data_IF_635212870007
#
_entry.id   IF_635212870007
#
_cell.length_a   1.000
_cell.length_b   1.000
_cell.length_c   1.000
_cell.angle_alpha   90.00
_cell.angle_beta   90.00
_cell.angle_gamma   90.00
#
_symmetry.space_group_name_H-M   'P 1'
#
loop_
_entity.id
_entity.type
_entity.pdbx_description
1 polymer ?
#
# COMPACT_ATOMS: atom_id res chain seq x y z
N UNK A 1 5.19 11.75 -2.12
CA UNK A 1 4.41 10.86 -2.85
C UNK A 1 4.63 9.59 -3.51
N UNK A 2 4.27 8.48 -3.11
CA UNK A 2 4.95 6.87 -3.46
C UNK A 2 4.28 5.95 -2.90
N UNK A 3 4.48 4.77 -2.98
CA UNK A 3 4.07 3.23 -2.45
C UNK A 3 5.48 2.51 -1.37
N UNK A 4 5.37 2.88 -0.62
CA UNK A 4 6.32 2.02 0.44
C UNK A 4 5.75 0.65 0.89
N UNK A 5 6.66 0.03 1.89
CA UNK A 5 6.25 -1.13 2.54
C UNK A 5 7.34 -1.67 3.09
N UNK A 6 6.90 -2.34 4.62
CA UNK A 6 7.65 -3.01 5.34
C UNK A 6 7.45 -4.21 5.70
N UNK A 7 8.40 -5.03 6.24
CA UNK A 7 8.22 -6.46 6.45
C UNK A 7 8.65 -6.11 7.85
N UNK A 8 8.08 -6.91 8.83
CA UNK A 8 8.25 -7.34 10.10
C UNK A 8 8.59 -8.64 10.71
N UNK A 9 9.69 -9.47 10.68
CA UNK A 9 9.64 -10.61 10.81
C UNK A 9 10.39 -10.95 12.55
N UNK A 10 9.71 -11.90 12.93
CA UNK A 10 9.98 -12.03 14.40
C UNK A 10 9.90 -10.66 15.23
N UNK A 11 9.01 -9.63 15.52
CA UNK A 11 9.28 -8.30 15.59
C UNK A 11 10.50 -7.33 15.64
N UNK A 12 10.98 -7.35 14.28
CA UNK A 12 11.70 -6.91 14.26
C UNK A 12 11.95 -6.59 12.33
N UNK A 13 12.08 -5.18 11.96
CA UNK A 13 11.85 -4.72 10.76
C UNK A 13 12.73 -5.10 9.90
N UNK A 14 12.56 -5.67 8.61
CA UNK A 14 13.49 -6.52 8.03
C UNK A 14 14.11 -5.23 7.01
N UNK A 15 15.33 -4.86 7.06
CA UNK A 15 15.81 -4.09 6.28
C UNK A 15 16.82 -4.40 4.99
N UNK A 16 17.02 -5.47 4.91
CA UNK A 16 17.86 -6.17 4.23
C UNK A 16 19.02 -5.80 4.08
N UNK A 17 20.20 -6.60 3.04
CA UNK A 17 21.04 -6.16 2.93
C UNK A 17 21.77 -4.93 2.95
N UNK A 18 20.96 -3.59 2.69
CA UNK A 18 21.42 -2.31 2.05
C UNK A 18 20.74 -1.69 2.90
N UNK A 19 19.59 -1.63 3.68
CA UNK A 19 18.57 -0.90 4.47
C UNK A 19 17.64 -0.63 3.54
N UNK A 20 17.39 -1.21 1.75
CA UNK A 20 16.33 -1.03 0.97
C UNK A 20 15.36 -1.87 0.54
N UNK A 21 15.17 -2.92 1.59
CA UNK A 21 14.18 -3.93 1.26
C UNK A 21 12.80 -3.77 1.63
N UNK A 22 11.77 -4.05 1.21
CA UNK A 22 10.40 -3.89 0.82
C UNK A 22 10.19 -2.60 0.04
N UNK A 23 11.03 -2.34 -1.38
CA UNK A 23 10.47 -0.80 -2.31
C UNK A 23 9.51 -1.50 -3.10
N UNK A 24 8.50 -1.97 -2.52
CA UNK A 24 7.24 -2.77 -3.34
C UNK A 24 6.63 -2.01 -3.98
N UNK A 25 6.42 -0.06 -4.37
CA UNK A 25 6.13 0.63 -4.64
C UNK A 25 6.62 0.27 -6.32
N UNK A 26 7.81 -0.19 -6.74
CA UNK A 26 8.33 -0.36 -7.63
C UNK A 26 8.23 -1.90 -8.36
N UNK A 27 7.37 -2.96 -7.54
CA UNK A 27 6.90 -3.98 -8.11
C UNK A 27 5.64 -3.55 -9.36
N UNK A 28 6.19 -4.15 -10.66
CA UNK A 28 5.59 -4.00 -12.03
C UNK A 28 4.50 -4.63 -12.18
N UNK A 29 3.14 -3.98 -11.66
CA UNK A 29 1.87 -4.39 -11.96
C UNK A 29 0.82 -4.33 -13.41
N UNK A 30 1.82 -3.60 -14.20
CA UNK A 30 0.97 -3.20 -15.24
C UNK A 30 2.33 -2.52 -16.61
N UNK A 31 2.84 -3.58 -17.08
CA UNK A 31 4.00 -3.68 -18.28
C UNK A 31 3.83 -2.59 -19.40
N UNK A 32 2.48 -2.13 -19.60
CA UNK A 32 2.42 -1.14 -20.25
C UNK A 32 1.65 0.16 -20.34
N UNK A 33 1.68 0.14 -18.13
CA UNK A 33 1.29 1.23 -17.74
C UNK A 33 2.44 2.38 -17.73
N UNK A 34 2.43 3.00 -17.19
CA UNK A 34 2.99 4.68 -16.70
C UNK A 34 4.35 4.71 -16.75
N UNK A 35 5.07 5.61 -17.12
CA UNK A 35 6.42 5.47 -17.06
C UNK A 35 6.77 6.04 -15.64
N UNK A 36 7.09 5.34 -14.75
CA UNK A 36 7.93 5.60 -13.01
C UNK A 36 9.25 6.21 -13.24
N UNK A 37 9.04 7.45 -12.07
CA UNK A 37 10.58 7.78 -11.56
C UNK A 37 11.79 6.62 -11.42
N UNK A 38 11.46 5.67 -10.97
CA UNK A 38 12.78 4.37 -10.72
C UNK A 38 13.62 4.42 -12.37
N UNK A 39 12.53 4.78 -13.54
CA UNK A 39 13.15 4.75 -14.70
C UNK A 39 12.40 3.40 -15.40
N UNK A 40 11.54 2.41 -15.21
CA UNK A 40 10.74 1.34 -15.06
C UNK A 40 9.46 2.37 -15.69
N UNK A 41 8.56 0.99 -15.55
CA UNK A 41 6.99 1.46 -16.16
C UNK A 41 6.10 0.49 -15.25
N UNK A 42 4.94 1.04 -14.92
CA UNK A 42 3.94 0.72 -14.24
C UNK A 42 4.04 -0.22 -13.33
N UNK A 43 4.66 0.40 -12.17
CA UNK A 43 5.18 0.06 -11.18
C UNK A 43 3.94 0.47 -9.91
N UNK A 44 3.72 -0.12 -9.30
CA UNK A 44 2.58 -0.25 -7.94
C UNK A 44 2.77 1.07 -7.54
N UNK A 45 3.20 2.28 -7.40
CA UNK A 45 3.32 3.64 -7.02
C UNK A 45 3.06 4.30 -7.90
N UNK A 46 3.16 4.14 -9.60
CA UNK A 46 2.07 4.90 -10.25
C UNK A 46 0.87 4.53 -10.47
N UNK A 47 0.59 3.16 -10.38
CA UNK A 47 -0.37 2.83 -11.27
C UNK A 47 -1.46 2.65 -10.04
N UNK A 48 -1.41 3.07 -8.98
CA UNK A 48 -1.97 2.97 -7.69
C UNK A 48 -2.17 3.87 -6.78
N UNK A 49 -1.11 5.06 -6.60
CA UNK A 49 -1.10 6.55 -6.18
C UNK A 49 -2.56 7.66 -6.41
N UNK A 50 -2.75 8.55 -5.47
CA UNK A 50 -3.76 9.47 -6.01
C UNK A 50 -4.34 10.27 -7.17
N UNK A 51 -2.82 10.48 -7.75
CA UNK A 51 -3.03 11.02 -8.96
C UNK A 51 -3.77 10.01 -10.07
N UNK A 52 -3.12 8.38 -10.34
CA UNK A 52 -3.69 7.56 -10.58
C UNK A 52 -5.31 7.11 -10.67
N UNK A 53 -6.01 7.45 -9.23
CA UNK A 53 -7.14 7.42 -9.14
C UNK A 53 -8.17 8.35 -9.66
N UNK A 54 -7.41 10.01 -9.29
CA UNK A 54 -8.19 11.10 -9.86
C UNK A 54 -8.43 11.01 -11.22
N UNK A 55 -7.00 10.94 -11.88
CA UNK A 55 -6.90 10.78 -13.21
C UNK A 55 -8.09 10.13 -13.99
N UNK A 56 -8.06 8.52 -13.38
CA UNK A 56 -9.09 7.83 -13.71
C UNK A 56 -10.46 7.69 -13.59
N UNK A 57 -10.74 8.56 -12.56
CA UNK A 57 -12.44 8.94 -12.12
C UNK A 57 -12.32 10.03 -12.91
N UNK A 58 -11.69 10.67 -13.56
CA UNK A 58 -11.75 12.15 -14.62
C UNK A 58 -12.56 13.37 -13.89
N UNK A 59 -11.11 13.44 -12.66
CA UNK A 59 -11.52 14.32 -11.36
C UNK A 59 -10.22 15.41 -11.73
N UNK A 60 -10.37 16.35 -11.91
CA UNK A 60 -8.64 17.54 -11.82
C UNK A 60 -8.00 17.50 -10.79
N UNK A 61 -6.81 17.30 -10.70
CA UNK A 61 -6.46 16.77 -9.25
C UNK A 61 -6.01 18.29 -8.57
N UNK A 62 -5.91 18.36 -7.54
CA UNK A 62 -5.65 19.39 -6.89
C UNK A 62 -4.13 19.86 -6.78
N UNK A 63 -3.54 20.81 -5.59
CA UNK A 63 -2.08 20.42 -5.22
C UNK A 63 -2.31 19.08 -4.87
N UNK A 64 -0.48 18.59 -4.53
CA UNK A 64 -0.20 17.42 -4.26
C UNK A 64 -0.09 17.13 -3.16
N UNK A 65 -0.38 17.73 -2.04
CA UNK A 65 -0.16 17.76 -0.70
C UNK A 65 -1.57 17.38 -0.43
N UNK A 66 -2.64 17.90 -1.06
CA UNK A 66 -4.33 17.23 -0.67
C UNK A 66 -4.39 16.35 -1.61
N UNK A 67 -3.96 15.56 -2.81
CA UNK A 67 -4.61 14.15 -3.26
C UNK A 67 -4.97 13.34 -2.73
N UNK A 68 -4.39 13.17 -1.88
CA UNK A 68 -4.47 11.77 -1.22
C UNK A 68 -5.42 12.17 -0.49
N UNK A 69 -6.24 13.31 0.54
CA UNK A 69 -7.54 13.55 0.80
C UNK A 69 -8.68 13.80 -0.04
N UNK A 70 -8.20 14.08 -1.08
CA UNK A 70 -9.32 14.47 -2.30
C UNK A 70 -9.38 12.96 -2.75
N UNK A 71 -8.78 11.98 -3.01
CA UNK A 71 -8.86 10.38 -3.85
C UNK A 71 -9.26 9.70 -2.64
N UNK A 72 -9.31 9.85 -1.01
CA UNK A 72 -9.78 9.31 -0.25
C UNK A 72 -11.40 9.80 0.32
N UNK A 73 -12.05 11.31 -0.26
CA UNK A 73 -12.60 11.94 0.33
C UNK A 73 -13.81 11.62 -1.01
N UNK A 74 -13.67 11.31 -2.16
CA UNK A 74 -14.45 10.61 -3.08
C UNK A 74 -14.29 9.01 -2.86
N UNK A 75 -13.93 8.20 -2.30
CA UNK A 75 -14.07 6.67 -2.51
C UNK A 75 -14.85 6.85 -1.09
N UNK A 76 -15.11 7.40 -0.45
CA UNK A 76 -16.24 7.29 0.67
C UNK A 76 -17.51 8.41 0.67
N UNK A 77 -17.50 9.27 -0.18
CA UNK A 77 -18.77 10.08 -0.29
C UNK A 77 -18.97 9.99 -1.58
N UNK A 78 -18.39 9.41 -3.11
CA UNK A 78 -18.72 9.61 -4.31
C UNK A 78 -18.81 7.87 -4.96
N UNK A 79 -18.57 7.09 -4.18
CA UNK A 79 -18.11 5.79 -4.55
C UNK A 79 -19.68 5.15 -5.39
N UNK A 80 -20.77 5.69 -5.35
CA UNK A 80 -22.21 5.15 -6.35
C UNK A 80 -21.91 6.08 -7.63
N UNK A 81 -21.10 7.29 -7.41
CA UNK A 81 -20.69 7.70 -9.13
C UNK A 81 -19.80 6.36 -9.74
N UNK A 82 -19.68 6.28 -10.90
CA UNK A 82 -19.45 5.30 -12.15
C UNK A 82 -18.09 5.87 -12.53
N UNK A 83 -17.83 6.61 -12.63
CA UNK A 83 -16.23 7.12 -13.35
C UNK A 83 -15.17 6.85 -11.40
N UNK A 84 -15.81 7.19 -10.28
CA UNK A 84 -15.22 6.90 -9.43
C UNK A 84 -14.70 5.04 -9.03
N UNK A 85 -16.19 4.84 -8.87
CA UNK A 85 -16.53 3.41 -8.91
C UNK A 85 -15.32 2.65 -10.12
N UNK A 86 -15.49 2.69 -11.20
CA UNK A 86 -14.48 2.30 -12.02
C UNK A 86 -12.80 2.27 -11.62
N UNK A 87 -12.62 3.74 -11.32
CA UNK A 87 -11.24 4.27 -11.01
C UNK A 87 -10.76 3.02 -9.58
N UNK A 88 -11.42 3.37 -9.19
CA UNK A 88 -11.18 2.69 -7.54
C UNK A 88 -11.02 0.80 -8.23
N UNK A 89 -12.15 0.28 -8.89
CA UNK A 89 -11.96 -1.07 -8.92
C UNK A 89 -10.62 -1.07 -9.92
N UNK A 90 -10.12 -0.20 -11.34
CA UNK A 90 -9.08 -0.85 -11.71
C UNK A 90 -7.91 -0.26 -10.61
N UNK A 91 -7.08 0.78 -9.91
CA UNK A 91 -6.45 0.67 -8.84
C UNK A 91 -6.64 -0.64 -8.16
N UNK A 92 -7.85 -0.85 -7.55
CA UNK A 92 -8.10 -2.36 -6.77
C UNK A 92 -7.12 -3.80 -7.68
N UNK A 93 -7.61 -4.12 -8.63
CA UNK A 93 -6.64 -5.20 -9.47
C UNK A 93 -5.88 -4.96 -9.28
N UNK A 94 -5.17 -3.69 -10.01
CA UNK A 94 -3.46 -3.52 -9.55
C UNK A 94 -2.88 -3.98 -8.65
N UNK A 95 -3.61 -3.29 -7.49
CA UNK A 95 -2.92 -3.12 -6.18
C UNK A 95 -3.43 -5.02 -5.38
N UNK A 96 -4.34 -5.35 -5.95
CA UNK A 96 -4.57 -6.64 -5.80
C UNK A 96 -3.55 -7.64 -6.61
N UNK A 97 -3.10 -7.94 -7.83
CA UNK A 97 -1.86 -7.92 -8.45
C UNK A 97 -0.69 -8.38 -7.52
N UNK A 98 -0.41 -7.03 -7.34
CA UNK A 98 1.14 -6.68 -6.10
C UNK A 98 1.18 -7.20 -4.81
N UNK A 99 0.01 -7.15 -4.36
CA UNK A 99 -0.14 -8.24 -3.02
C UNK A 99 -0.49 -9.41 -3.03
N UNK A 100 -0.74 -10.19 -4.22
CA UNK A 100 -0.87 -11.44 -5.09
C UNK A 100 0.57 -11.75 -4.66
N UNK A 101 1.61 -11.00 -5.60
CA UNK A 101 3.18 -11.60 -5.34
C UNK A 101 3.52 -11.48 -4.15
N UNK A 102 3.21 -10.39 -3.48
CA UNK A 102 4.25 -10.33 -1.98
C UNK A 102 3.36 -11.65 -1.44
N UNK A 103 2.22 -12.00 -1.24
CA UNK A 103 1.53 -12.99 -0.81
C UNK A 103 2.73 -14.50 -1.44
N UNK A 104 2.61 -14.50 -2.30
CA UNK A 104 3.17 -15.87 -2.86
C UNK A 104 4.96 -15.94 -2.66
N UNK A 105 5.49 -14.72 -2.22
CA UNK A 105 6.96 -14.34 -2.10
C UNK A 105 7.32 -14.55 -0.36
N UNK A 106 6.29 -14.11 0.38
CA UNK A 106 6.91 -13.81 1.43
C UNK A 106 5.86 -14.54 2.16
N UNK A 107 4.52 -15.40 2.04
CA UNK A 107 3.70 -15.86 3.01
C UNK A 107 3.16 -14.88 4.23
N UNK A 108 3.12 -13.56 3.94
CA UNK A 108 2.83 -12.95 5.77
C UNK A 108 1.38 -13.65 6.09
N UNK A 109 1.45 -13.08 7.63
CA UNK A 109 0.76 -13.79 8.35
C UNK A 109 -0.70 -12.74 8.22
N UNK A 110 -0.24 -11.45 8.24
CA UNK A 110 -1.22 -10.19 7.73
C UNK A 110 -0.62 -9.24 6.57
N UNK A 111 -1.14 -8.64 5.78
CA UNK A 111 -1.00 -7.11 4.86
C UNK A 111 -1.54 -6.25 5.82
N UNK A 112 -0.98 -4.99 6.12
CA UNK A 112 -1.88 -3.72 7.16
C UNK A 112 -1.60 -3.00 5.65
N UNK A 113 -2.66 -2.47 5.04
CA UNK A 113 -2.69 -1.27 4.57
C UNK A 113 -3.16 0.24 5.03
N UNK A 114 -2.06 0.94 4.75
CA UNK A 114 -2.00 2.74 4.97
C UNK A 114 -2.43 3.31 3.66
N UNK A 115 -2.67 5.04 4.11
CA UNK A 115 -2.65 5.86 3.15
C UNK A 115 -4.26 5.52 2.13
N UNK A 116 -3.93 5.71 0.74
CA UNK A 116 -5.47 5.48 -0.18
C UNK A 116 -5.36 3.81 -0.06
N UNK A 117 -4.41 3.32 -0.31
CA UNK A 117 -4.40 1.26 -0.46
C UNK A 117 -5.52 1.19 1.12
N UNK A 118 -5.52 1.68 2.25
CA UNK A 118 -6.35 1.44 3.22
C UNK A 118 -7.95 1.99 2.65
N UNK A 119 -8.26 3.40 2.00
CA UNK A 119 -9.46 4.05 2.21
C UNK A 119 -9.65 2.72 0.90
N UNK A 120 -9.11 2.38 -0.19
CA UNK A 120 -9.61 1.23 -1.35
C UNK A 120 -9.96 0.08 -1.25
N UNK A 121 -9.47 -0.73 0.43
CA UNK A 121 -9.71 -2.03 0.89
C UNK A 121 -10.96 -1.46 1.63
N UNK A 122 -11.37 -0.70 1.97
CA UNK A 122 -12.69 0.01 2.84
C UNK A 122 -13.80 0.14 1.86
N UNK A 123 -13.50 0.62 1.05
CA UNK A 123 -14.32 0.81 -0.23
C UNK A 123 -14.96 -0.16 -1.18
N UNK A 124 -14.23 -1.41 -1.15
CA UNK A 124 -14.52 -2.57 -1.57
C UNK A 124 -13.37 -3.75 -1.58
N UNK A 125 -13.77 -4.04 -0.12
CA UNK A 125 -12.61 -5.26 0.46
C UNK A 125 -12.98 -6.55 0.02
N UNK A 126 -14.01 -6.73 -0.65
CA UNK A 126 -14.40 -8.52 -1.21
C UNK A 126 -13.72 -8.35 -2.39
N UNK A 127 -13.43 -7.47 -3.51
CA UNK A 127 -12.67 -7.33 -4.36
C UNK A 127 -11.49 -7.46 -4.55
N UNK A 128 -11.09 -6.50 -3.65
CA UNK A 128 -9.46 -6.34 -3.24
C UNK A 128 -9.29 -7.83 -2.65
N UNK A 129 -10.09 -8.81 -1.97
CA UNK A 129 -9.59 -10.56 -1.38
C UNK A 129 -9.55 -11.18 -2.17
N UNK A 130 -10.96 -10.70 -3.48
CA UNK A 130 -10.73 -11.89 -4.29
C UNK A 130 -9.76 -11.94 -5.58
N UNK A 131 -9.42 -10.99 -5.71
CA UNK A 131 -7.91 -10.60 -6.68
C UNK A 131 -6.74 -11.22 -6.14
N UNK A 132 -6.52 -11.14 -4.76
CA UNK A 132 -5.50 -11.75 -4.21
C UNK A 132 -5.82 -13.07 -4.14
N UNK A 133 -6.92 -13.89 -3.86
CA UNK A 133 -7.49 -15.04 -3.81
C UNK A 133 -6.87 -16.02 -5.06
N UNK A 134 -7.44 -15.20 -6.05
CA UNK A 134 -7.25 -15.61 -7.30
C UNK A 134 -5.91 -15.79 -7.98
N UNK A 135 -5.06 -14.87 -7.33
CA UNK A 135 -3.83 -14.69 -8.33
C UNK A 135 -2.50 -15.13 -7.39
N UNK A 136 -3.05 -15.88 -5.84
CA UNK A 136 -1.95 -16.58 -5.20
C UNK A 136 -2.08 -17.32 -4.76
N UNK A 137 -1.32 -18.98 -4.60
CA UNK A 137 -1.53 -19.66 -4.06
C UNK A 137 -2.06 -19.81 -2.67
N UNK A 138 -1.73 -19.00 -1.96
CA UNK A 138 -1.90 -19.43 -0.72
C UNK A 138 -2.93 -18.57 -0.55
N UNK A 139 -3.42 -17.76 -0.90
CA UNK A 139 -4.78 -16.39 -0.97
C UNK A 139 -6.20 -17.64 -0.99
N UNK A 140 -6.00 -18.62 -2.40
CA UNK A 140 -7.14 -19.43 -2.31
C UNK A 140 -7.49 -20.05 -1.18
N UNK A 141 -6.52 -20.25 0.21
CA UNK A 141 -7.20 -20.81 1.49
C UNK A 141 -7.75 -20.17 2.38
N UNK A 142 -8.25 -18.65 1.50
CA UNK A 142 -8.38 -18.07 2.97
C UNK A 142 -7.43 -17.36 4.15
N UNK A 143 -6.08 -17.45 3.99
CA UNK A 143 -5.48 -17.32 4.74
C UNK A 143 -4.55 -16.10 5.26
N UNK A 144 -4.45 -15.65 4.14
CA UNK A 144 -4.17 -14.10 4.50
C UNK A 144 -4.60 -12.89 4.64
N UNK A 145 -5.18 -12.47 6.00
CA UNK A 145 -5.91 -11.29 6.14
C UNK A 145 -5.36 -10.24 6.02
N UNK A 146 -6.06 -9.22 5.04
CA UNK A 146 -6.15 -7.86 4.87
C UNK A 146 -6.54 -6.81 5.51
N UNK A 147 -6.16 -6.30 6.13
CA UNK A 147 -6.20 -5.02 7.06
C UNK A 147 -6.05 -3.62 6.74
N UNK A 148 -7.34 -3.11 7.21
CA UNK A 148 -6.98 -1.58 7.24
C UNK A 148 -5.91 -1.02 8.57
N UNK A 149 -5.09 -0.18 8.20
CA UNK A 149 -4.14 0.56 9.26
C UNK A 149 -5.08 1.40 9.97
N UNK A 150 -5.06 1.41 11.41
CA UNK A 150 -6.23 1.88 12.48
C UNK A 150 -4.91 3.38 12.77
N UNK A 151 -3.64 3.58 12.73
CA UNK A 151 -2.79 4.30 13.18
C UNK A 151 -3.14 5.61 12.41
N UNK A 152 -3.96 6.96 12.97
CA UNK A 152 -3.33 8.08 12.16
C UNK A 152 -1.74 8.46 12.31
N UNK A 153 -1.20 9.46 11.61
CA UNK A 153 0.16 9.84 10.89
C UNK A 153 1.01 8.17 11.26
N UNK A 154 0.85 7.37 10.69
CA UNK A 154 1.48 5.69 10.95
C UNK A 154 3.18 6.27 10.64
N UNK A 155 3.26 6.79 9.64
CA UNK A 155 4.56 7.19 8.99
C UNK A 155 5.79 8.13 10.53
N UNK A 156 4.53 8.93 10.65
CA UNK A 156 5.35 9.84 11.85
C UNK A 156 5.41 8.96 13.26
N UNK A 157 4.98 8.04 14.00
CA UNK A 157 4.75 6.94 14.70
C UNK A 157 5.80 5.94 14.34
N UNK A 158 5.92 5.90 13.54
CA UNK A 158 7.19 4.42 13.12
C UNK A 158 8.23 5.02 13.14
N UNK A 159 8.71 6.33 13.02
CA UNK A 159 9.74 6.88 12.95
C UNK A 159 10.43 7.75 14.25
N UNK A 160 9.08 7.86 15.33
CA UNK A 160 9.56 7.89 16.45
C UNK A 160 10.01 6.58 17.36
N UNK A 161 9.55 5.63 16.50
CA UNK A 161 9.52 3.93 17.18
C UNK A 161 10.83 3.79 17.13
N UNK A 162 11.12 3.78 15.65
CA UNK A 162 12.28 3.59 14.89
C UNK A 162 13.56 4.37 15.95
N UNK A 163 13.50 5.86 15.71
CA UNK A 163 14.40 6.29 17.12
C UNK A 163 14.27 6.11 18.34
N UNK A 164 13.67 5.42 18.93
CA UNK A 164 13.63 4.98 20.54
C UNK A 164 14.18 3.67 20.46
N UNK A 165 13.70 3.27 19.41
CA UNK A 165 14.21 1.53 19.38
C UNK A 165 15.63 1.31 20.28
N UNK A 166 16.95 1.95 20.24
CA UNK A 166 18.05 1.73 21.12
C UNK A 166 17.74 1.68 22.21
N UNK A 167 16.75 2.84 22.75
CA UNK A 167 16.50 2.51 24.06
C UNK A 167 15.77 1.52 25.03
N UNK A 168 14.93 1.18 24.04
CA UNK A 168 13.40 0.31 24.57
C UNK A 168 14.44 -1.39 24.31
N UNK A 169 15.20 -1.45 23.58
CA UNK A 169 16.32 -2.73 23.32
C UNK A 169 16.95 -2.38 24.41
N UNK A 170 17.79 -1.60 24.76
CA UNK A 170 18.67 -1.77 26.35
C UNK A 170 18.95 -0.29 26.81
N UNK A 171 17.99 -0.05 27.93
CA UNK A 171 17.61 1.47 28.49
C UNK A 171 19.19 1.88 29.20
N UNK A 172 20.21 1.16 29.67
CA UNK A 172 20.93 1.29 30.65
C UNK A 172 22.50 1.76 29.25
N UNK A 173 22.36 1.42 28.12
CA UNK A 173 23.67 1.51 27.26
C UNK A 173 23.13 3.08 26.81
N UNK A 174 22.15 3.58 26.83
CA UNK A 174 21.90 5.06 26.47
C UNK A 174 22.12 5.87 28.01
N UNK A 175 22.16 5.51 28.76
CA UNK A 175 22.71 6.47 30.00
C UNK A 175 24.12 6.99 30.58
N UNK A 176 24.72 6.02 30.12
CA UNK A 176 26.60 6.21 29.71
C UNK A 176 26.94 6.69 28.78
#
# INVERSE_FOLDING_TARGET
RGVGGALVLDGRLHSGSSGLALEVGHLTVNPEGRPCHCGGRGCLDVETDPLAFLTTARRDPGPEESLLKQAGDLLRTEYEDADVRNAAEALIDRLGLGLAGLVNILNPDRIILGGLHRDLLEADPERLRAVVADRSLWGRSGSVPILPCTLSHNSLVGAAELAWQPVLDDPLAVLT
#
